data_IF_636665193911
#
_entry.id   IF_636665193911
#
_cell.length_a   1.000
_cell.length_b   1.000
_cell.length_c   1.000
_cell.angle_alpha   90.00
_cell.angle_beta   90.00
_cell.angle_gamma   90.00
#
_symmetry.space_group_name_H-M   'P 1'
#
loop_
_entity.id
_entity.type
_entity.pdbx_description
1 polymer ?
#
# COMPACT_ATOMS: atom_id res chain seq x y z
N UNK A 1 13.04 -7.32 -6.13
CA UNK A 1 11.58 -8.47 -6.59
C UNK A 1 10.79 -7.43 -6.93
N UNK A 2 10.04 -7.67 -7.68
CA UNK A 2 8.92 -7.26 -8.83
C UNK A 2 7.45 -7.28 -7.40
N UNK A 3 7.51 -6.30 -7.04
CA UNK A 3 5.86 -6.02 -6.87
C UNK A 3 4.92 -6.02 -7.10
N UNK A 4 4.99 -6.26 -8.54
CA UNK A 4 3.96 -6.47 -9.73
C UNK A 4 3.54 -8.06 -10.20
N UNK A 5 3.79 -8.87 -8.99
CA UNK A 5 2.82 -10.14 -8.57
C UNK A 5 2.06 -10.60 -8.16
N UNK A 6 2.16 -9.38 -6.91
CA UNK A 6 1.04 -9.28 -6.05
C UNK A 6 0.00 -8.70 -6.80
N UNK A 7 -1.08 -9.47 -7.21
CA UNK A 7 -2.36 -9.60 -7.38
C UNK A 7 -3.24 -8.57 -7.27
N UNK A 8 -2.68 -7.12 -7.23
CA UNK A 8 -3.63 -5.88 -6.44
C UNK A 8 -3.38 -4.70 -7.48
N UNK A 9 -4.80 -4.94 -8.36
CA UNK A 9 -4.49 -4.35 -9.56
C UNK A 9 -4.91 -2.87 -9.46
N UNK A 10 -4.70 -1.87 -7.97
CA UNK A 10 -5.02 -0.59 -7.87
C UNK A 10 -3.55 -0.21 -7.30
N UNK A 11 -3.23 -1.01 -6.19
CA UNK A 11 -2.26 -0.75 -5.49
C UNK A 11 -0.85 -1.03 -6.51
N UNK A 12 -0.64 -1.73 -7.72
CA UNK A 12 0.50 -2.22 -8.26
C UNK A 12 0.70 -0.82 -9.50
N UNK A 13 -0.04 0.07 -9.33
CA UNK A 13 0.21 1.17 -10.76
C UNK A 13 1.32 2.05 -10.50
N UNK A 14 1.61 2.48 -11.71
CA UNK A 14 3.14 3.24 -12.14
C UNK A 14 2.73 4.61 -10.74
N UNK A 15 1.60 4.85 -10.93
CA UNK A 15 1.66 6.07 -10.08
C UNK A 15 1.42 6.45 -8.67
N UNK A 16 1.99 7.40 -8.10
CA UNK A 16 1.97 6.78 -6.68
C UNK A 16 0.87 7.51 -6.00
N UNK A 17 0.24 8.60 -6.16
CA UNK A 17 -0.99 9.20 -6.43
C UNK A 17 -2.55 8.03 -6.02
N UNK A 18 -2.34 6.98 -7.31
CA UNK A 18 -3.12 6.15 -7.53
C UNK A 18 -2.91 5.18 -6.37
N UNK A 19 -1.67 4.81 -6.12
CA UNK A 19 -0.99 3.85 -5.20
C UNK A 19 -2.09 4.21 -3.66
N UNK A 20 -1.52 5.30 -3.16
CA UNK A 20 -1.80 5.94 -1.94
C UNK A 20 -3.61 6.51 -2.08
N UNK A 21 -4.47 6.67 -3.17
CA UNK A 21 -5.66 6.32 -2.39
C UNK A 21 -5.85 5.02 -2.64
N UNK A 22 -5.74 4.06 -2.83
CA UNK A 22 -5.65 2.68 -2.91
C UNK A 22 -5.34 1.87 -1.49
N UNK A 23 -4.29 2.62 -0.99
CA UNK A 23 -3.54 2.22 0.32
C UNK A 23 -4.80 3.04 1.44
N UNK A 24 -5.04 3.74 1.41
CA UNK A 24 -6.52 4.39 1.99
C UNK A 24 -7.72 3.75 1.57
N UNK A 25 -8.17 2.98 1.26
CA UNK A 25 -9.42 2.38 0.84
C UNK A 25 -9.34 0.74 1.15
N UNK A 26 -7.99 0.30 1.23
CA UNK A 26 -7.46 -1.10 1.66
C UNK A 26 -8.01 -1.31 2.90
N UNK A 27 -8.30 -2.40 3.35
CA UNK A 27 -9.00 -3.46 4.35
C UNK A 27 -7.89 -4.43 4.71
N UNK A 28 -7.26 -4.63 4.07
CA UNK A 28 -6.61 -6.11 4.29
C UNK A 28 -4.73 -6.03 4.93
N UNK A 29 -4.84 -5.92 6.05
CA UNK A 29 -3.60 -5.73 6.94
C UNK A 29 -2.57 -6.23 6.02
N UNK A 30 -2.22 -7.69 5.78
CA UNK A 30 -1.09 -8.02 5.39
C UNK A 30 -0.93 -7.67 4.09
N UNK A 31 -1.74 -7.21 3.16
CA UNK A 31 -1.45 -6.65 1.92
C UNK A 31 -0.74 -4.88 2.42
N UNK A 32 -1.32 -4.35 3.60
CA UNK A 32 -0.53 -2.93 3.68
C UNK A 32 0.94 -3.15 4.51
N UNK A 33 0.76 -4.30 5.17
CA UNK A 33 2.30 -4.35 5.44
C UNK A 33 3.44 -4.73 4.28
N UNK A 34 2.99 -5.68 3.10
CA UNK A 34 3.83 -5.90 1.83
C UNK A 34 4.22 -4.28 1.28
N UNK A 35 2.75 -3.18 1.14
CA UNK A 35 2.97 -1.91 0.70
C UNK A 35 4.27 -1.45 1.55
N UNK A 36 4.05 -1.20 2.66
CA UNK A 36 5.01 -0.51 3.85
C UNK A 36 6.58 -1.13 3.67
N UNK A 37 6.71 -2.61 2.96
CA UNK A 37 8.27 -2.93 3.06
C UNK A 37 8.58 -2.93 1.75
N UNK A 38 7.79 -2.82 0.72
CA UNK A 38 8.02 -2.69 -0.73
C UNK A 38 7.72 -1.65 -1.83
N UNK A 39 6.77 -0.63 -1.49
CA UNK A 39 6.66 0.53 -2.24
C UNK A 39 7.60 1.25 -2.54
N UNK A 40 8.12 1.21 -4.14
CA UNK A 40 8.94 2.43 -3.81
C UNK A 40 8.55 3.76 -3.47
N UNK A 41 7.70 4.08 -3.29
CA UNK A 41 7.13 5.96 -3.16
C UNK A 41 7.57 5.65 -1.29
N UNK A 42 7.76 6.52 -0.73
CA UNK A 42 8.10 7.14 0.48
C UNK A 42 6.50 7.61 1.57
N UNK A 43 6.03 8.07 0.38
CA UNK A 43 4.73 8.49 1.02
C UNK A 43 3.83 7.35 0.55
N UNK A 44 3.51 6.21 -0.44
CA UNK A 44 2.64 5.26 -0.12
C UNK A 44 3.15 4.25 0.88
N UNK A 45 4.70 4.21 1.47
CA UNK A 45 4.49 3.37 2.42
C UNK A 45 4.19 3.78 3.77
N UNK A 46 3.79 5.36 4.07
CA UNK A 46 4.01 6.42 5.29
C UNK A 46 2.48 5.79 5.38
N UNK A 47 1.54 6.31 4.31
CA UNK A 47 0.03 5.90 4.16
C UNK A 47 -0.41 4.78 4.49
N UNK A 48 0.36 3.67 4.00
CA UNK A 48 0.13 2.50 4.75
C UNK A 48 0.31 2.09 5.93
N UNK A 49 1.50 2.53 6.73
CA UNK A 49 1.84 2.40 8.19
C UNK A 49 0.38 3.28 8.71
N UNK A 50 0.16 4.44 8.37
CA UNK A 50 -1.33 5.07 9.14
C UNK A 50 -2.29 4.44 8.95
N UNK A 51 -2.59 3.73 7.86
CA UNK A 51 -3.91 3.00 7.38
C UNK A 51 -3.86 1.73 8.61
N UNK A 52 -2.35 1.03 8.85
CA UNK A 52 -2.57 -0.32 9.79
C UNK A 52 -2.90 0.14 10.76
N UNK A 53 -1.87 1.19 11.67
CA UNK A 53 -2.42 1.97 12.99
C UNK A 53 -3.96 2.15 12.93
N UNK A 54 -4.67 2.54 12.06
CA UNK A 54 -6.02 2.80 12.20
C UNK A 54 -6.95 1.39 11.99
N UNK A 55 -6.47 0.55 11.24
CA UNK A 55 -7.49 -1.03 11.80
C UNK A 55 -7.01 -1.42 12.65
N UNK A 56 -5.79 -1.50 13.33
CA UNK A 56 -5.64 -1.99 14.62
C UNK A 56 -5.71 -0.75 15.98
N UNK A 57 -6.52 0.19 15.78
CA UNK A 57 -6.88 0.92 17.10
C UNK A 57 -8.59 0.09 17.15
#
# INVERSE_FOLDING_TARGET
>A
MKFRDLFLPKIARSNPRVRKKAVMEEGNKDLLMKVVQNDSDKDVRQAARRRLQRLNA
#
